data_IF_150357442702
#
_entry.id   IF_150357442702
#
_cell.length_a   1.000
_cell.length_b   1.000
_cell.length_c   1.000
_cell.angle_alpha   90.00
_cell.angle_beta   90.00
_cell.angle_gamma   90.00
#
_symmetry.space_group_name_H-M   'P 1'
#
loop_
_entity.id
_entity.type
_entity.pdbx_description
1 polymer ?
#
# COMPACT_ATOMS: atom_id res chain seq x y z
N UNK A 1 -19.05 16.94 6.66
CA UNK A 1 -18.01 16.50 5.52
C UNK A 1 -18.48 15.28 5.44
N UNK A 2 -18.70 15.09 3.98
CA UNK A 2 -19.10 13.70 3.71
C UNK A 2 -17.98 12.45 3.92
N UNK A 3 -18.36 11.57 4.02
CA UNK A 3 -17.41 10.11 4.25
C UNK A 3 -16.43 9.63 3.30
N UNK A 4 -16.93 10.37 1.96
CA UNK A 4 -16.06 10.49 0.71
C UNK A 4 -14.86 11.26 0.56
N UNK A 5 -14.86 12.39 0.95
CA UNK A 5 -14.05 13.43 0.64
C UNK A 5 -12.81 13.52 1.82
N UNK A 6 -13.14 12.37 3.31
CA UNK A 6 -12.44 12.18 4.29
C UNK A 6 -11.33 11.06 3.55
N UNK A 7 -12.44 9.91 2.96
CA UNK A 7 -11.55 8.67 2.61
C UNK A 7 -10.48 9.11 1.37
N UNK A 8 -10.77 10.21 0.96
CA UNK A 8 -10.00 10.57 -0.49
C UNK A 8 -8.87 11.56 0.45
N UNK A 9 -8.71 11.72 1.50
CA UNK A 9 -7.80 12.66 2.23
C UNK A 9 -6.77 11.78 3.16
N UNK A 10 -7.15 10.35 3.23
CA UNK A 10 -6.09 9.40 4.24
C UNK A 10 -5.22 8.46 2.89
N UNK A 11 -6.30 8.48 1.45
CA UNK A 11 -5.24 8.17 0.15
C UNK A 11 -3.99 8.59 -0.24
N UNK A 12 -4.52 10.46 -0.36
CA UNK A 12 -3.51 11.75 -0.31
C UNK A 12 -2.41 11.45 0.62
N UNK A 13 -2.82 11.25 2.00
CA UNK A 13 -1.79 11.00 2.44
C UNK A 13 -1.16 9.85 2.92
N UNK A 14 -1.72 8.77 2.67
CA UNK A 14 -0.90 7.74 2.80
C UNK A 14 0.26 7.73 1.39
N UNK A 15 -0.04 8.04 0.29
CA UNK A 15 0.31 8.03 -1.02
C UNK A 15 1.62 8.98 -1.01
N UNK A 16 1.14 10.49 0.07
CA UNK A 16 2.55 11.42 0.05
C UNK A 16 3.65 10.83 0.87
N UNK A 17 2.91 10.29 1.98
CA UNK A 17 4.17 9.64 2.85
C UNK A 17 4.65 8.32 2.42
N UNK A 18 4.05 7.59 1.83
CA UNK A 18 4.95 6.34 0.83
C UNK A 18 5.46 6.62 0.61
N UNK A 19 5.39 7.64 -1.04
CA UNK A 19 6.08 8.35 -1.69
C UNK A 19 7.48 8.94 -1.17
N UNK A 20 7.24 9.59 -0.24
CA UNK A 20 8.42 10.63 1.25
C UNK A 20 9.17 9.30 1.12
N UNK A 21 8.73 8.67 2.10
CA UNK A 21 9.19 7.52 2.78
C UNK A 21 10.38 6.53 1.52
N UNK A 22 10.10 5.94 0.63
CA UNK A 22 10.70 5.51 -0.46
C UNK A 22 11.62 6.51 -0.62
N UNK A 23 11.02 7.86 -1.32
CA UNK A 23 12.55 8.60 -1.38
C UNK A 23 13.30 8.99 -0.61
N UNK A 24 13.32 9.16 0.66
CA UNK A 24 14.21 9.74 1.75
C UNK A 24 14.72 8.44 1.72
N UNK A 25 14.74 7.43 1.70
CA UNK A 25 15.70 6.10 1.42
C UNK A 25 16.08 5.74 0.63
N UNK A 26 15.78 6.18 -0.67
CA UNK A 26 16.65 6.00 -2.14
C UNK A 26 18.04 7.09 -2.31
N UNK A 27 16.93 8.16 -1.25
CA UNK A 27 18.48 9.58 -1.13
C UNK A 27 19.57 8.89 -0.33
N UNK A 28 19.23 8.48 0.70
CA UNK A 28 20.01 8.14 2.15
C UNK A 28 20.91 7.00 1.81
N UNK A 29 20.58 5.81 1.07
CA UNK A 29 20.87 5.27 0.55
C UNK A 29 22.17 5.26 -0.67
N UNK A 30 21.06 5.78 -1.67
CA UNK A 30 21.85 5.93 -2.90
C UNK A 30 22.22 4.22 -3.53
N UNK A 31 23.68 4.58 -4.01
CA UNK A 31 23.58 3.21 -4.94
C UNK A 31 23.82 1.72 -3.61
N UNK A 32 24.09 1.88 -2.49
CA UNK A 32 24.19 1.27 -1.59
C UNK A 32 22.73 0.29 -1.58
N UNK A 33 21.05 0.80 -1.93
CA UNK A 33 20.20 0.42 -2.34
C UNK A 33 20.30 -0.53 -2.97
N UNK A 34 21.02 -0.54 -4.18
CA UNK A 34 21.16 -1.88 -5.00
C UNK A 34 22.29 -2.70 -4.78
N UNK A 35 23.01 -2.65 -3.81
CA UNK A 35 23.84 -3.80 -3.15
C UNK A 35 23.18 -4.96 -2.58
N UNK A 36 21.77 -4.27 -1.68
CA UNK A 36 21.06 -5.10 -1.36
C UNK A 36 19.56 -5.23 -2.24
N UNK A 37 19.63 -6.40 -2.90
CA UNK A 37 18.47 -6.67 -3.86
C UNK A 37 17.53 -6.82 -3.27
N UNK A 38 16.72 -7.38 -1.72
CA UNK A 38 15.72 -7.36 -1.07
C UNK A 38 15.41 -6.21 -0.68
N UNK A 39 16.49 -4.61 -0.08
CA UNK A 39 15.88 -3.58 0.02
C UNK A 39 15.53 -2.59 -1.58
N UNK A 40 16.11 -2.81 -2.41
CA UNK A 40 15.71 -2.74 -3.44
C UNK A 40 14.44 -2.90 -3.77
N UNK A 41 13.72 -4.23 -3.71
CA UNK A 41 12.49 -4.60 -4.31
C UNK A 41 11.44 -4.20 -2.85
N UNK A 42 11.85 -3.66 -1.86
CA UNK A 42 11.37 -3.74 -0.78
C UNK A 42 10.39 -2.05 -0.87
N UNK A 43 11.97 -1.02 -1.07
CA UNK A 43 11.54 0.69 -1.81
C UNK A 43 10.60 0.47 -2.96
N UNK A 44 10.46 0.06 -3.97
CA UNK A 44 10.21 -0.19 -4.96
C UNK A 44 8.26 -0.52 -4.95
N UNK A 45 8.47 -1.69 -3.90
CA UNK A 45 6.95 -2.19 -3.86
C UNK A 45 6.19 -0.77 -2.85
N UNK A 46 6.91 -0.16 -1.74
CA UNK A 46 6.51 0.88 -1.40
C UNK A 46 6.65 2.13 -2.05
N UNK A 47 7.11 2.18 -3.34
CA UNK A 47 7.07 3.82 -4.01
C UNK A 47 5.82 3.49 -5.06
N UNK A 48 5.67 2.20 -5.35
CA UNK A 48 4.25 1.71 -6.39
C UNK A 48 2.83 2.23 -5.34
N UNK A 49 2.95 1.27 -4.14
CA UNK A 49 2.03 1.46 -2.87
C UNK A 49 1.83 3.10 -3.24
N UNK A 50 2.63 3.75 -2.79
CA UNK A 50 2.17 5.38 -2.67
C UNK A 50 1.63 5.37 -3.61
N UNK A 51 1.90 5.61 -5.00
CA UNK A 51 1.67 6.09 -6.58
C UNK A 51 0.43 5.57 -6.43
N UNK A 52 -0.17 4.08 -6.03
CA UNK A 52 -1.43 4.16 -6.12
C UNK A 52 -2.15 4.53 -5.50
N UNK A 53 -2.15 4.92 -4.28
CA UNK A 53 -2.80 5.65 -3.60
C UNK A 53 -2.80 7.13 -3.56
N UNK A 54 -1.86 7.70 -4.36
CA UNK A 54 -2.41 9.18 -4.98
C UNK A 54 -3.14 8.84 -5.68
N UNK A 55 -2.96 7.99 -6.77
CA UNK A 55 -4.07 7.91 -7.74
C UNK A 55 -4.96 7.65 -7.46
N UNK A 56 -5.21 6.38 -6.72
CA UNK A 56 -6.65 6.65 -5.50
C UNK A 56 -7.41 8.00 -5.35
N UNK A 57 -6.85 8.85 -5.01
CA UNK A 57 -7.49 9.99 -3.96
C UNK A 57 -7.24 11.08 -5.07
N UNK A 58 -6.55 11.19 -6.65
CA UNK A 58 -7.42 12.09 -7.75
C UNK A 58 -7.92 11.45 -8.24
N UNK A 59 -9.03 10.12 -8.12
CA UNK A 59 -9.96 9.51 -8.65
C UNK A 59 -10.31 8.61 -9.31
N UNK A 60 -11.19 7.88 -10.11
CA UNK A 60 -11.04 7.13 -11.33
C UNK A 60 -10.64 6.76 -11.95
N UNK A 61 -9.10 6.74 -12.90
CA UNK A 61 -8.28 6.26 -13.25
C UNK A 61 -8.16 5.22 -14.39
N UNK A 62 -8.83 5.37 -15.97
CA UNK A 62 -8.30 4.56 -16.92
C UNK A 62 -9.55 3.30 -16.74
N UNK A 63 -10.86 4.27 -16.29
CA UNK A 63 -12.29 2.97 -16.04
C UNK A 63 -12.12 2.09 -15.02
N UNK A 64 -11.02 2.41 -14.05
CA UNK A 64 -10.26 1.74 -12.84
C UNK A 64 -11.05 2.65 -11.42
N UNK A 65 -12.06 2.45 -11.24
CA UNK A 65 -12.89 3.01 -9.46
C UNK A 65 -11.24 2.91 -8.72
N UNK A 66 -11.37 3.93 -7.97
CA UNK A 66 -10.38 4.76 -6.95
C UNK A 66 -10.03 3.93 -6.02
N UNK A 67 -11.10 3.14 -5.74
CA UNK A 67 -10.98 2.20 -4.50
C UNK A 67 -9.65 1.13 -4.86
N UNK A 68 -9.85 0.40 -6.03
CA UNK A 68 -9.36 -0.48 -6.81
C UNK A 68 -7.68 -0.85 -6.82
N UNK A 69 -7.39 0.64 -6.74
CA UNK A 69 -6.14 1.50 -6.63
C UNK A 69 -5.65 1.60 -5.58
N UNK A 70 -6.49 2.01 -4.48
CA UNK A 70 -6.06 1.66 -3.03
C UNK A 70 -5.61 0.32 -2.19
N UNK A 71 -6.97 -0.91 -3.47
CA UNK A 71 -6.10 -2.02 -3.05
C UNK A 71 -5.15 -3.06 -3.50
N UNK A 72 -4.66 -1.97 -4.58
CA UNK A 72 -3.46 -2.26 -5.10
C UNK A 72 -2.36 -2.28 -4.23
N UNK A 73 -2.28 -0.52 -3.89
CA UNK A 73 -1.30 -0.30 -2.77
C UNK A 73 -1.34 -0.67 -1.38
N UNK A 74 -2.43 -1.32 -1.05
CA UNK A 74 -2.65 -2.42 -0.12
C UNK A 74 -1.95 -3.53 0.22
N UNK A 75 -2.01 -3.94 -0.95
CA UNK A 75 -1.35 -5.96 -1.57
C UNK A 75 0.56 -5.16 -2.12
N UNK A 76 0.54 -3.65 -2.42
CA UNK A 76 2.21 -4.03 -2.79
C UNK A 76 2.73 -3.40 -0.98
N UNK A 77 2.27 -2.75 -0.42
CA UNK A 77 2.69 -2.34 1.10
C UNK A 77 2.79 -3.78 1.59
N UNK A 78 1.82 -4.41 1.73
CA UNK A 78 1.49 -5.90 2.39
C UNK A 78 2.73 -6.62 2.54
N UNK A 79 2.88 -6.68 1.19
CA UNK A 79 4.23 -7.79 0.74
C UNK A 79 5.41 -7.27 0.86
N UNK A 80 5.49 -5.94 1.24
CA UNK A 80 7.15 -5.14 1.75
C UNK A 80 7.08 -5.18 3.00
N UNK A 81 6.12 -5.10 3.47
CA UNK A 81 6.38 -5.40 5.28
C UNK A 81 7.19 -6.44 5.36
N UNK A 82 7.19 -8.03 4.95
CA UNK A 82 8.19 -8.57 5.68
C UNK A 82 9.76 -8.44 5.24
N UNK A 83 10.08 -7.91 3.97
CA UNK A 83 11.25 -8.09 3.24
C UNK A 83 11.95 -7.14 3.93
N UNK A 84 11.41 -6.21 4.86
CA UNK A 84 12.55 -5.24 5.88
C UNK A 84 12.87 -6.02 6.84
N UNK A 85 12.75 -7.39 7.13
CA UNK A 85 13.48 -7.82 8.41
C UNK A 85 14.14 -9.08 7.91
N UNK A 86 13.69 -9.50 6.65
CA UNK A 86 14.55 -10.82 6.35
C UNK A 86 16.26 -10.71 6.29
N UNK A 87 16.82 -11.51 7.32
CA UNK A 87 18.26 -11.84 7.64
C UNK A 87 19.13 -10.66 8.71
N UNK A 88 17.94 -10.22 9.58
CA UNK A 88 17.87 -9.60 10.63
C UNK A 88 18.28 -10.11 11.90
N UNK A 89 18.99 -9.98 13.19
CA UNK A 89 19.26 -10.76 14.00
C UNK A 89 17.90 -10.78 14.59
N UNK A 90 16.93 -10.26 14.61
CA UNK A 90 15.75 -10.22 15.36
C UNK A 90 14.71 -10.87 14.54
N UNK A 91 14.69 -11.43 13.51
CA UNK A 91 14.23 -12.19 12.14
C UNK A 91 12.54 -12.65 12.84
N UNK A 92 12.61 -13.43 13.66
CA UNK A 92 11.29 -14.43 13.96
C UNK A 92 10.10 -13.67 14.38
N UNK A 93 10.15 -12.43 15.83
CA UNK A 93 8.80 -12.15 15.55
C UNK A 93 8.64 -11.27 14.51
N UNK A 94 9.95 -10.23 14.63
CA UNK A 94 9.31 -8.92 13.27
C UNK A 94 8.71 -9.35 12.45
N UNK A 95 9.34 -10.44 11.94
CA UNK A 95 8.81 -11.27 10.12
C UNK A 95 6.56 -11.44 10.69
N UNK A 96 7.11 -12.16 11.86
CA UNK A 96 5.71 -12.86 12.32
C UNK A 96 4.72 -11.54 12.22
N UNK A 97 4.94 -10.26 13.01
CA UNK A 97 4.42 -9.31 13.02
C UNK A 97 3.95 -8.47 12.35
N UNK A 98 5.14 -7.98 11.28
CA UNK A 98 5.10 -7.69 9.49
C UNK A 98 4.41 -8.86 8.58
N UNK A 99 4.54 -10.01 9.11
CA UNK A 99 3.88 -11.35 8.05
C UNK A 99 2.62 -10.56 8.06
N UNK A 100 2.10 -11.23 9.71
CA UNK A 100 0.61 -10.83 10.16
C UNK A 100 -0.26 -9.30 9.87
N UNK A 101 0.61 -8.34 9.91
CA UNK A 101 0.09 -6.93 9.32
C UNK A 101 0.06 -7.04 8.02
N UNK A 102 1.60 -7.56 6.97
CA UNK A 102 1.51 -7.67 5.70
C UNK A 102 0.05 -8.48 4.97
N UNK A 103 -0.35 -9.69 5.68
CA UNK A 103 -0.95 -10.07 4.75
C UNK A 103 -2.32 -9.79 5.31
N UNK A 104 -3.18 -8.98 6.47
CA UNK A 104 -4.36 -8.62 6.71
C UNK A 104 -4.19 -7.39 6.09
N UNK A 105 -3.40 -6.46 5.06
CA UNK A 105 -3.21 -5.14 4.39
C UNK A 105 -3.57 -6.16 3.22
N UNK A 106 -2.31 -7.20 2.31
CA UNK A 106 -2.82 -7.45 1.41
C UNK A 106 -4.14 -8.31 1.21
N UNK A 107 -5.09 -9.19 2.02
CA UNK A 107 -5.95 -9.60 1.95
C UNK A 107 -7.32 -8.56 2.06
N UNK A 108 -7.30 -7.18 2.66
CA UNK A 108 -7.99 -6.20 2.55
C UNK A 108 -7.96 -5.48 1.02
N UNK A 109 -6.66 -5.36 0.69
CA UNK A 109 -6.25 -4.96 -0.56
C UNK A 109 -6.83 -5.87 -1.73
N UNK A 110 -7.04 -7.11 -1.81
CA UNK A 110 -7.75 -8.43 -2.61
C UNK A 110 -9.23 -8.06 -2.67
N UNK A 111 -9.94 -7.92 -1.34
CA UNK A 111 -11.31 -7.66 -1.15
C UNK A 111 -11.69 -6.05 -1.89
N UNK A 112 -10.69 -5.10 -1.59
CA UNK A 112 -10.93 -4.22 -2.98
C UNK A 112 -11.01 -4.02 -4.28
N UNK A 113 -9.61 -4.89 -4.29
CA UNK A 113 -9.58 -4.74 -6.00
C UNK A 113 -10.64 -5.98 -6.52
N UNK A 114 -11.23 -7.23 -6.22
CA UNK A 114 -12.03 -8.42 -6.74
C UNK A 114 -13.49 -8.03 -5.98
N UNK A 115 -13.52 -7.61 -5.20
CA UNK A 115 -14.81 -8.06 -4.18
C UNK A 115 -15.17 -6.66 -3.82
N UNK A 116 -14.73 -5.58 -4.35
CA UNK A 116 -15.41 -4.25 -4.64
C UNK A 116 -15.62 -3.70 -2.59
N UNK A 117 -14.73 -4.27 -1.98
CA UNK A 117 -15.03 -3.89 -0.36
C UNK A 117 -15.73 -4.85 0.54
N UNK A 118 -16.46 -5.80 -0.64
CA UNK A 118 -17.63 -6.28 0.02
C UNK A 118 -17.64 -7.47 1.68
N UNK A 119 -16.30 -7.35 1.71
CA UNK A 119 -15.83 -8.15 3.41
C UNK A 119 -15.09 -6.99 4.37
N UNK A 120 -14.87 -6.30 4.23
CA UNK A 120 -13.91 -5.45 4.68
C UNK A 120 -14.49 -3.97 5.01
N UNK A 121 -15.78 -3.71 4.58
CA UNK A 121 -16.58 -2.90 4.00
C UNK A 121 -18.26 -2.66 4.32
N UNK A 122 -19.09 -1.85 5.82
CA UNK A 122 -20.40 -2.22 5.73
C UNK A 122 -20.92 -2.21 4.64
N UNK A 123 -20.42 -1.47 3.26
CA UNK A 123 -21.51 -0.90 2.10
C UNK A 123 -20.87 -1.22 0.88
N UNK A 124 -21.02 -1.45 -0.33
CA UNK A 124 -20.48 -1.80 -1.14
C UNK A 124 -20.04 -0.76 -2.05
N UNK A 125 -19.09 -0.59 -2.33
CA UNK A 125 -18.60 0.95 -3.27
C UNK A 125 -18.76 0.73 -4.69
N UNK A 126 -19.75 -0.18 -4.84
CA UNK A 126 -20.03 -0.35 -6.17
C UNK A 126 -21.37 0.27 -6.45
N UNK A 127 -21.98 0.75 -5.22
CA UNK A 127 -23.54 1.31 -4.99
C UNK A 127 -23.54 2.65 -4.93
N UNK A 128 -22.20 3.18 -4.08
CA UNK A 128 -22.39 4.44 -4.23
C UNK A 128 -21.92 5.83 -5.06
N UNK A 129 -21.10 4.56 -6.17
CA UNK A 129 -20.78 5.08 -7.68
C UNK A 129 -21.49 4.81 -8.61
N UNK A 130 -22.92 4.59 -8.23
CA UNK A 130 -24.30 4.10 -9.87
C UNK A 130 -24.83 5.83 -9.21
#
# INVERSE_FOLDING_TARGET
MSSYQNQRRLYALSGVFLTAAAAAVTVLLGGDLLATSVLAIQVSMIALAGICDLVAATGSFGGWAWYRWGGLGNILLGLSLPLGFVGTAWDSIFLLVTGLGGLSLTAMGIDLVAFHGRYTQQTLLDEHNQ
#
